data_IF_080840717804
#
_entry.id   IF_080840717804
#
_cell.length_a   1.000
_cell.length_b   1.000
_cell.length_c   1.000
_cell.angle_alpha   90.00
_cell.angle_beta   90.00
_cell.angle_gamma   90.00
#
_symmetry.space_group_name_H-M   'P 1'
#
loop_
_entity.id
_entity.type
_entity.pdbx_description
1 polymer ?
#
# COMPACT_ATOMS: atom_id res chain seq x y z
N UNK A 1 5.42 -13.50 1.44
CA UNK A 1 4.23 -12.72 2.61
C UNK A 1 3.00 -13.78 2.12
N UNK A 2 2.01 -13.98 3.50
CA UNK A 2 0.87 -14.20 3.42
C UNK A 2 -0.07 -12.75 3.11
N UNK A 3 -1.18 -13.36 3.26
CA UNK A 3 -2.27 -12.21 3.50
C UNK A 3 -2.09 -10.92 4.53
N UNK A 4 -1.78 -11.33 5.26
CA UNK A 4 -2.23 -10.98 6.50
C UNK A 4 -0.79 -9.74 6.84
N UNK A 5 0.45 -10.39 6.37
CA UNK A 5 1.54 -9.72 6.21
C UNK A 5 1.62 -8.68 5.35
N UNK A 6 0.83 -9.06 3.76
CA UNK A 6 0.92 -7.92 3.01
C UNK A 6 -0.22 -6.53 3.46
N UNK A 7 -1.43 -7.11 4.25
CA UNK A 7 -1.93 -5.87 4.98
C UNK A 7 -1.43 -5.38 5.88
N UNK A 8 -0.67 -5.74 6.87
CA UNK A 8 0.17 -4.78 8.06
C UNK A 8 1.25 -4.29 7.08
N UNK A 9 1.81 -4.68 6.19
CA UNK A 9 3.08 -3.90 5.61
C UNK A 9 2.55 -2.33 5.02
N UNK A 10 1.46 -3.04 4.21
CA UNK A 10 0.72 -1.98 3.28
C UNK A 10 0.25 -0.61 3.86
N UNK A 11 -0.13 -1.08 5.19
CA UNK A 11 -0.70 -0.06 6.22
C UNK A 11 0.19 0.68 6.58
N UNK A 12 1.57 -0.14 7.04
CA UNK A 12 2.65 0.86 7.79
C UNK A 12 3.05 1.61 6.85
N UNK A 13 3.00 1.24 5.48
CA UNK A 13 3.78 2.24 4.65
C UNK A 13 2.84 3.12 3.98
N UNK A 14 1.55 2.77 4.43
CA UNK A 14 0.77 3.81 4.04
C UNK A 14 0.43 5.17 4.82
N UNK A 15 1.00 4.55 6.49
CA UNK A 15 0.59 6.08 7.68
C UNK A 15 2.27 6.73 7.06
N UNK A 16 3.32 5.99 6.99
CA UNK A 16 4.81 6.45 6.54
C UNK A 16 4.89 6.71 5.56
N UNK A 17 4.43 7.02 4.66
CA UNK A 17 4.94 7.31 3.20
C UNK A 17 6.24 7.29 2.63
N UNK A 18 6.51 8.30 3.42
CA UNK A 18 8.57 8.49 3.15
C UNK A 18 9.23 6.51 3.45
N UNK A 19 8.90 6.02 3.83
CA UNK A 19 9.12 4.52 3.90
C UNK A 19 9.18 3.97 2.29
N UNK A 20 8.29 4.12 1.13
CA UNK A 20 8.14 4.17 0.41
C UNK A 20 9.13 4.33 -0.58
N UNK A 21 10.15 5.35 -0.10
CA UNK A 21 11.04 5.77 -1.39
C UNK A 21 12.07 4.86 -0.67
N UNK A 22 12.15 4.42 0.90
CA UNK A 22 13.29 4.19 1.13
C UNK A 22 13.35 2.69 0.65
N UNK A 23 11.79 2.02 0.30
CA UNK A 23 12.04 0.46 -0.11
C UNK A 23 12.10 0.50 -1.38
N UNK A 24 11.98 1.64 -1.99
CA UNK A 24 11.90 1.64 -3.34
C UNK A 24 13.88 1.88 -3.74
N UNK A 25 14.62 2.68 -2.63
CA UNK A 25 15.97 2.45 -3.01
C UNK A 25 16.45 1.02 -2.39
N UNK A 26 16.00 0.55 -1.35
CA UNK A 26 16.17 -0.69 -1.09
C UNK A 26 15.86 -1.80 -2.25
N UNK A 27 14.84 -1.79 -2.91
CA UNK A 27 14.75 -2.44 -3.76
C UNK A 27 13.38 -3.86 -3.35
N UNK A 28 13.23 -3.04 -2.26
CA UNK A 28 11.89 -3.64 -1.31
C UNK A 28 10.87 -4.37 -2.14
N UNK A 29 10.96 -5.02 -3.40
CA UNK A 29 10.04 -5.03 -4.59
C UNK A 29 8.75 -6.06 -3.47
N UNK A 30 8.64 -6.89 -2.80
CA UNK A 30 7.53 -7.69 -2.43
C UNK A 30 6.25 -6.40 -1.53
N UNK A 31 7.10 -5.66 -0.88
CA UNK A 31 6.36 -4.58 0.11
C UNK A 31 5.45 -3.66 -1.01
N UNK A 32 6.58 -2.93 -1.68
CA UNK A 32 6.16 -1.75 -2.79
C UNK A 32 4.78 -2.82 -3.54
N UNK A 33 5.08 -3.68 -4.03
CA UNK A 33 3.75 -4.41 -4.27
C UNK A 33 2.51 -5.02 -3.04
N UNK A 34 2.93 -5.11 -1.79
CA UNK A 34 1.95 -4.56 -1.29
C UNK A 34 1.21 -3.53 -0.87
N UNK A 35 1.55 -2.50 -1.29
CA UNK A 35 0.92 -1.13 -0.89
C UNK A 35 0.62 -0.99 -2.11
N UNK A 36 0.92 -1.16 -3.28
CA UNK A 36 0.10 -1.37 -4.60
C UNK A 36 -1.06 -1.78 -4.62
N UNK A 37 -1.10 -3.17 -4.39
CA UNK A 37 -1.88 -4.00 -4.30
C UNK A 37 -3.15 -3.56 -3.45
N UNK A 38 -2.67 -2.89 -1.81
CA UNK A 38 -3.48 -2.46 -1.00
C UNK A 38 -4.32 -1.22 -1.54
N UNK A 39 -3.64 -0.23 -1.67
CA UNK A 39 -4.22 1.15 -2.29
C UNK A 39 -5.09 0.60 -3.83
N UNK A 40 -4.64 0.47 -4.24
CA UNK A 40 -5.67 -0.21 -5.62
C UNK A 40 -6.98 -1.07 -5.16
N UNK A 41 -7.50 -1.82 -4.37
CA UNK A 41 -8.43 -2.29 -3.63
C UNK A 41 -9.06 -1.36 -2.73
N UNK A 42 -8.69 -0.14 -2.81
CA UNK A 42 -9.19 0.78 -1.54
C UNK A 42 -9.16 0.02 -0.01
N UNK A 43 -9.74 1.38 0.98
CA UNK A 43 -10.29 0.78 2.21
C UNK A 43 -11.11 -0.09 2.14
N UNK A 44 -10.96 -1.17 3.35
CA UNK A 44 -12.11 -2.45 3.46
C UNK A 44 -14.12 -1.57 3.60
N UNK A 45 -14.37 -1.56 2.52
CA UNK A 45 -16.24 -0.79 2.71
C UNK A 45 -16.63 -1.23 4.45
N UNK A 46 -16.55 -2.39 4.50
CA UNK A 46 -17.63 -2.69 6.04
C UNK A 46 -16.62 -1.80 7.30
N UNK A 47 -15.20 -1.37 7.23
CA UNK A 47 -14.57 -0.85 7.94
C UNK A 47 -16.00 0.93 8.18
N UNK A 48 -16.00 1.31 7.02
CA UNK A 48 -17.18 2.46 7.15
C UNK A 48 -18.17 2.01 8.21
N UNK A 49 -18.61 0.91 8.48
CA UNK A 49 -19.55 0.52 9.63
C UNK A 49 -19.07 0.23 10.93
N UNK A 50 -18.01 -0.81 11.13
CA UNK A 50 -17.42 -1.09 12.27
C UNK A 50 -16.39 -0.04 12.78
N UNK A 51 -15.66 0.70 11.76
CA UNK A 51 -14.75 1.80 12.46
C UNK A 51 -14.62 3.04 11.08
N UNK A 52 -15.30 3.80 11.33
CA UNK A 52 -15.58 4.70 10.64
C UNK A 52 -14.25 5.40 10.71
N UNK A 53 -13.96 5.56 11.89
CA UNK A 53 -12.56 6.73 11.98
C UNK A 53 -11.30 6.30 11.42
N UNK A 54 -11.13 4.37 11.67
CA UNK A 54 -10.26 3.78 10.54
C UNK A 54 -10.39 4.22 8.93
N UNK A 55 -11.50 3.77 8.58
CA UNK A 55 -11.69 3.86 7.43
C UNK A 55 -11.71 5.60 6.80
N UNK A 56 -11.63 6.12 7.53
CA UNK A 56 -11.49 7.52 6.63
C UNK A 56 -10.15 7.65 6.66
N UNK A 57 -8.95 7.39 7.68
CA UNK A 57 -7.97 7.23 7.58
C UNK A 57 -7.31 6.94 6.59
N UNK A 58 -7.85 5.56 7.21
CA UNK A 58 -6.74 5.01 5.43
C UNK A 58 -7.46 5.38 4.37
N UNK A 59 -8.51 5.80 3.86
CA UNK A 59 -9.06 6.35 2.94
C UNK A 59 -8.16 7.99 2.65
N UNK A 60 -8.10 8.84 3.33
CA UNK A 60 -7.06 9.54 3.31
C UNK A 60 -5.41 9.22 3.28
N UNK A 61 -4.83 8.22 3.67
CA UNK A 61 -3.51 7.83 3.71
C UNK A 61 -3.48 7.07 1.90
N UNK A 62 -4.77 6.39 1.48
CA UNK A 62 -4.72 6.42 -0.02
C UNK A 62 -4.39 7.00 -1.32
N UNK A 63 -5.11 8.42 -0.46
CA UNK A 63 -5.40 9.36 -1.58
C UNK A 63 -4.25 10.28 -1.01
N UNK A 64 -3.22 10.35 -0.05
CA UNK A 64 -2.24 10.71 -0.38
C UNK A 64 -0.81 10.10 -1.42
N UNK A 65 -0.98 9.06 -0.88
CA UNK A 65 -0.13 7.72 -1.60
C UNK A 65 -0.29 8.01 -3.41
N UNK A 66 -1.80 8.06 -3.87
CA UNK A 66 -2.19 8.46 -5.10
C UNK A 66 -1.39 9.96 -5.81
N UNK A 67 -2.07 11.01 -5.25
CA UNK A 67 -1.20 12.16 -5.49
C UNK A 67 0.10 12.73 -5.04
N UNK A 68 0.91 11.46 -4.17
CA UNK A 68 2.06 11.40 -4.70
C UNK A 68 3.10 10.49 -5.51
N UNK A 69 1.91 10.46 -6.67
CA UNK A 69 2.20 9.74 -7.90
C UNK A 69 2.56 8.01 -7.71
N UNK A 70 2.40 7.54 -6.62
CA UNK A 70 1.68 5.96 -6.09
C UNK A 70 1.02 5.39 -7.48
N UNK A 71 0.30 5.78 -8.69
CA UNK A 71 -0.14 5.60 -9.60
C UNK A 71 0.68 4.80 -10.67
N UNK A 72 2.19 5.41 -10.77
CA UNK A 72 3.26 5.39 -11.50
C UNK A 72 3.86 4.22 -11.47
N UNK A 73 3.80 3.20 -9.92
CA UNK A 73 4.25 2.09 -9.96
C UNK A 73 3.51 1.31 -10.50
N UNK A 74 3.70 0.03 -11.13
CA UNK A 74 3.33 -0.63 -12.51
C UNK A 74 3.47 -2.12 -10.77
N UNK A 75 2.05 -2.71 -10.31
CA UNK A 75 1.98 -3.39 -9.84
C UNK A 75 2.91 -4.95 -10.58
N UNK A 76 2.38 -4.97 -11.90
CA UNK A 76 2.70 -6.24 -12.09
C UNK A 76 4.05 -5.96 -12.63
N UNK A 77 5.14 -5.15 -12.39
CA UNK A 77 6.61 -4.71 -12.41
C UNK A 77 7.06 -5.29 -11.41
N UNK A 78 6.41 -4.59 -10.30
CA UNK A 78 7.24 -4.85 -9.15
C UNK A 78 6.83 -6.74 -8.46
N UNK A 79 5.61 -7.12 -8.80
CA UNK A 79 5.10 -8.72 -8.87
C UNK A 79 6.79 -9.54 -9.88
N UNK A 80 6.81 -9.02 -11.14
CA UNK A 80 7.70 -9.46 -12.01
C UNK A 80 9.14 -9.80 -10.86
N UNK A 81 9.79 -8.32 -10.39
CA UNK A 81 10.59 -8.50 -9.66
C UNK A 81 10.86 -9.09 -8.65
N UNK A 82 9.65 -9.34 -7.92
CA UNK A 82 9.79 -10.20 -6.71
C UNK A 82 10.09 -11.91 -7.11
N UNK A 83 10.07 -12.42 -8.11
CA UNK A 83 10.04 -13.89 -8.67
C UNK A 83 11.05 -13.99 -9.34
N UNK A 84 12.12 -12.95 -9.81
CA UNK A 84 12.71 -12.71 -10.84
C UNK A 84 14.07 -12.55 -9.48
#
# INVERSE_FOLDING_TARGET
>A
MNAREEELTARALLADQAQIDVCLQQKRWAELAAVVRFARRDAPPQLAQTDPALYRELREQITRFFLRGGDVLSLKKLEALVRG
#
